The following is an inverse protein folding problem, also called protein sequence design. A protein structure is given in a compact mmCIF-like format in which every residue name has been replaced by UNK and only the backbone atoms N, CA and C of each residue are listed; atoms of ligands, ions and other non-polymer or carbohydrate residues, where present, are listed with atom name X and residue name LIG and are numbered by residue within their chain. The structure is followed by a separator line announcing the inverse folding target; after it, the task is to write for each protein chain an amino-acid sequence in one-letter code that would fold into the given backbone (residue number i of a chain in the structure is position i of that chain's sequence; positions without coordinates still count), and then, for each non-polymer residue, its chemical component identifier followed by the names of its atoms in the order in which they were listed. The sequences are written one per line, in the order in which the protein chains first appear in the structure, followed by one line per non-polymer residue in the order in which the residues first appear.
data_IF_440490013621
#
_entry.id   IF_440490013621
#
_cell.length_a   1.000
_cell.length_b   1.000
_cell.length_c   1.000
_cell.angle_alpha   90.00
_cell.angle_beta   90.00
_cell.angle_gamma   90.00
#
_symmetry.space_group_name_H-M   'P 1'
#
loop_
_entity.id
_entity.type
_entity.pdbx_description
1 polymer ?
#
# COMPACT_ATOMS: atom_id res chain seq x y z
N UNK A 1 -16.88 -35.61 -40.84
CA UNK A 1 -15.84 -34.88 -41.27
C UNK A 1 -14.86 -35.10 -41.78
N UNK A 2 -13.72 -34.83 -42.25
CA UNK A 2 -12.67 -34.87 -43.14
C UNK A 2 -11.70 -34.98 -41.84
N UNK A 3 -10.64 -35.86 -41.04
CA UNK A 3 -9.98 -35.72 -39.92
C UNK A 3 -9.06 -34.44 -40.48
N UNK A 4 -8.44 -34.20 -41.48
CA UNK A 4 -8.06 -32.99 -41.58
C UNK A 4 -8.26 -31.46 -41.65
N UNK A 5 -9.76 -31.36 -41.77
CA UNK A 5 -10.17 -30.37 -41.19
C UNK A 5 -10.49 -30.23 -39.56
N UNK A 6 -10.80 -31.05 -38.86
CA UNK A 6 -10.72 -30.54 -37.03
C UNK A 6 -9.57 -30.68 -36.98
N UNK A 7 -8.22 -31.17 -37.34
CA UNK A 7 -6.96 -30.99 -36.92
C UNK A 7 -6.41 -29.60 -37.20
N UNK A 8 -6.77 -28.68 -38.28
CA UNK A 8 -7.18 -27.57 -39.11
C UNK A 8 -7.27 -26.68 -37.97
N UNK A 9 -9.13 -27.05 -37.96
CA UNK A 9 -9.65 -25.42 -36.84
C UNK A 9 -8.99 -25.72 -35.54
N UNK A 10 -8.59 -27.01 -34.71
CA UNK A 10 -8.36 -27.27 -33.29
C UNK A 10 -6.66 -26.16 -33.57
N UNK A 11 -5.63 -26.63 -34.52
CA UNK A 11 -4.50 -26.34 -34.26
C UNK A 11 -4.63 -24.52 -34.50
N UNK A 12 -5.92 -23.70 -35.44
CA UNK A 12 -5.75 -22.56 -35.72
C UNK A 12 -6.50 -21.78 -34.83
N UNK A 13 -7.12 -22.70 -34.11
CA UNK A 13 -7.78 -22.27 -32.64
C UNK A 13 -6.92 -22.07 -31.28
N UNK A 14 -5.74 -23.16 -31.36
CA UNK A 14 -4.78 -23.31 -30.66
C UNK A 14 -4.30 -21.72 -30.91
N UNK A 15 -3.39 -21.52 -31.91
CA UNK A 15 -2.41 -20.87 -32.09
C UNK A 15 -3.06 -19.23 -31.83
N UNK A 16 -4.78 -19.27 -32.32
CA UNK A 16 -4.75 -17.42 -31.85
C UNK A 16 -5.08 -17.66 -29.99
N UNK A 17 -5.66 -18.78 -29.52
CA UNK A 17 -5.57 -18.75 -27.96
C UNK A 17 -3.94 -18.46 -27.46
N UNK A 18 -2.91 -19.22 -28.34
CA UNK A 18 -1.60 -19.07 -27.17
C UNK A 18 -1.44 -17.19 -27.97
N UNK A 19 -1.80 -16.73 -28.73
CA UNK A 19 -1.44 -15.34 -29.02
C UNK A 19 -2.08 -14.53 -28.28
N UNK A 20 -3.20 -14.66 -27.71
CA UNK A 20 -4.06 -13.98 -27.15
C UNK A 20 -3.25 -13.89 -25.55
N UNK A 21 -2.75 -15.39 -25.23
CA UNK A 21 -2.24 -15.37 -24.09
C UNK A 21 -1.23 -14.55 -23.67
N UNK A 22 -0.14 -15.19 -24.89
CA UNK A 22 1.21 -14.26 -24.93
C UNK A 22 0.92 -12.99 -24.40
N UNK A 23 0.17 -12.05 -25.80
CA UNK A 23 -0.14 -10.30 -25.63
C UNK A 23 -0.61 -10.04 -24.11
N UNK A 24 -1.67 -10.95 -23.35
CA UNK A 24 -2.17 -10.60 -21.76
C UNK A 24 -0.73 -11.32 -21.37
N UNK A 25 -0.36 -12.04 -21.35
CA UNK A 25 0.93 -12.14 -20.22
C UNK A 25 2.20 -11.14 -20.40
N UNK A 26 2.28 -10.86 -21.49
CA UNK A 26 3.01 -9.33 -22.00
C UNK A 26 2.66 -7.74 -21.07
N UNK A 27 1.45 -7.57 -21.36
CA UNK A 27 0.68 -6.38 -20.88
C UNK A 27 0.61 -6.90 -19.22
N UNK A 28 0.27 -7.80 -19.01
CA UNK A 28 0.65 -8.16 -17.19
C UNK A 28 2.04 -7.80 -16.40
N UNK A 29 2.56 -8.49 -17.17
CA UNK A 29 4.23 -8.15 -16.91
C UNK A 29 4.65 -6.25 -16.94
N UNK A 30 4.25 -5.99 -18.16
CA UNK A 30 4.36 -4.45 -18.29
C UNK A 30 3.21 -3.83 -17.06
N UNK A 31 2.32 -3.79 -16.94
CA UNK A 31 1.30 -3.22 -15.90
C UNK A 31 2.02 -3.38 -14.37
N UNK A 32 2.81 -4.85 -14.09
CA UNK A 32 3.12 -4.75 -13.12
C UNK A 32 4.62 -4.38 -12.67
N UNK A 33 5.50 -4.00 -13.53
CA UNK A 33 6.82 -3.66 -13.81
C UNK A 33 6.46 -1.58 -13.79
N UNK A 34 5.30 -1.22 -14.24
CA UNK A 34 4.99 0.08 -14.44
C UNK A 34 4.51 0.33 -12.80
N UNK A 35 3.98 -0.69 -12.21
CA UNK A 35 3.20 0.01 -11.04
C UNK A 35 4.02 -0.23 -9.71
N UNK A 36 5.23 -1.08 -10.04
CA UNK A 36 6.17 -1.51 -9.15
C UNK A 36 7.31 -0.17 -9.08
N UNK A 37 7.73 0.18 -10.43
CA UNK A 37 8.80 1.48 -10.49
C UNK A 37 8.12 2.67 -10.01
N UNK A 38 6.22 2.76 -10.53
CA UNK A 38 5.79 4.03 -9.67
C UNK A 38 5.68 4.32 -8.32
N UNK A 39 5.54 2.89 -7.63
CA UNK A 39 5.79 3.13 -5.89
C UNK A 39 7.17 3.24 -5.84
N UNK A 40 7.69 2.47 -6.09
CA UNK A 40 9.63 2.74 -5.65
C UNK A 40 9.78 4.45 -6.13
N UNK A 41 9.62 4.92 -7.29
CA UNK A 41 10.34 6.44 -7.28
C UNK A 41 9.43 7.68 -6.63
N UNK A 42 7.93 7.20 -6.27
CA UNK A 42 7.44 8.04 -5.26
C UNK A 42 7.77 8.12 -3.94
N UNK A 43 8.03 7.08 -3.32
CA UNK A 43 8.41 6.73 -2.20
C UNK A 43 9.83 6.87 -2.01
N UNK A 44 10.69 6.81 -2.79
CA UNK A 44 12.19 7.37 -2.94
C UNK A 44 12.07 8.89 -3.40
N UNK A 45 11.28 9.61 -3.73
CA UNK A 45 11.50 10.62 -4.13
C UNK A 45 10.82 11.59 -2.14
N UNK A 46 10.17 10.82 -1.40
CA UNK A 46 9.73 11.08 -0.08
C UNK A 46 11.14 11.69 0.88
N UNK A 47 11.63 10.60 0.57
CA UNK A 47 13.48 10.10 1.28
C UNK A 47 13.32 10.14 3.25
N UNK A 48 11.60 9.11 3.31
CA UNK A 48 11.11 8.89 4.57
C UNK A 48 12.04 7.44 4.70
N UNK A 49 12.65 7.73 6.04
CA UNK A 49 13.28 6.38 6.79
C UNK A 49 12.30 6.27 7.82
N UNK A 50 12.99 4.67 8.29
CA UNK A 50 12.53 4.44 9.72
C UNK A 50 13.60 5.25 10.79
N UNK A 51 13.59 5.21 11.95
CA UNK A 51 14.26 5.46 12.83
C UNK A 51 15.59 4.70 13.28
N UNK A 52 16.90 5.11 12.94
CA UNK A 52 18.34 4.53 13.37
C UNK A 52 17.97 3.49 14.72
N UNK A 53 17.15 4.19 15.41
CA UNK A 53 17.19 3.62 17.15
C UNK A 53 16.16 2.26 17.11
N UNK A 54 16.53 0.79 17.08
CA UNK A 54 15.51 0.02 17.07
C UNK A 54 14.73 0.22 18.41
N UNK A 55 15.02 1.18 19.52
CA UNK A 55 14.24 1.01 20.82
C UNK A 55 13.46 2.12 20.65
N UNK A 56 13.17 2.89 19.71
CA UNK A 56 11.94 3.93 19.19
C UNK A 56 11.29 3.41 17.90
N UNK A 57 11.32 2.09 18.19
CA UNK A 57 10.35 1.08 17.15
C UNK A 57 9.48 0.24 17.37
N UNK A 58 8.44 0.05 17.46
CA UNK A 58 7.67 -1.41 17.66
C UNK A 58 8.51 -2.37 17.50
N UNK A 59 8.50 -3.57 18.43
CA UNK A 59 9.34 -4.90 18.50
C UNK A 59 9.54 -5.86 16.78
N UNK A 60 8.63 -5.52 16.56
CA UNK A 60 7.88 -6.25 15.01
C UNK A 60 8.17 -5.26 14.21
N UNK A 61 8.75 -3.89 14.11
CA UNK A 61 9.35 -3.15 13.37
C UNK A 61 11.08 -2.73 13.15
N UNK A 62 11.50 -3.31 14.67
CA UNK A 62 12.66 -2.89 14.91
C UNK A 62 13.61 -3.87 13.34
N UNK A 63 13.37 -4.45 12.84
CA UNK A 63 14.17 -5.08 11.60
C UNK A 63 14.34 -4.17 10.18
N UNK A 64 13.17 -3.46 10.90
CA UNK A 64 13.40 -2.29 10.28
C UNK A 64 14.17 -0.94 10.39
N UNK A 65 14.93 -1.01 10.91
CA UNK A 65 15.47 0.16 11.84
C UNK A 65 16.68 1.02 10.65
N UNK A 66 16.30 2.04 10.87
CA UNK A 66 17.66 2.76 9.53
C UNK A 66 17.18 2.39 8.10
N UNK A 67 16.27 1.82 7.93
CA UNK A 67 16.19 1.56 6.55
C UNK A 67 15.08 2.68 5.77
N UNK A 68 15.44 2.85 4.51
CA UNK A 68 14.60 3.65 3.75
C UNK A 68 13.41 3.30 3.28
N UNK A 69 12.19 3.71 3.12
CA UNK A 69 11.22 3.47 2.75
C UNK A 69 10.79 3.72 1.06
N UNK A 70 11.56 2.34 0.94
CA UNK A 70 11.53 2.84 -1.23
C UNK A 70 10.56 1.66 -1.34
N UNK A 71 9.93 0.62 -1.13
CA UNK A 71 8.70 -0.16 -1.72
C UNK A 71 7.74 -0.28 -1.01
N UNK A 72 6.65 -1.21 -1.81
CA UNK A 72 5.59 -1.19 -0.90
C UNK A 72 5.62 -2.31 0.46
N UNK A 73 6.25 -2.88 0.68
CA UNK A 73 6.53 -3.30 2.14
C UNK A 73 7.32 -2.57 2.62
N UNK A 74 8.16 -1.53 3.00
CA UNK A 74 8.45 -0.80 3.54
C UNK A 74 7.38 0.18 3.90
N UNK A 75 6.82 0.35 2.70
CA UNK A 75 6.06 1.53 2.80
C UNK A 75 4.62 0.94 3.84
N UNK A 76 4.17 -0.28 3.76
CA UNK A 76 3.15 -1.04 4.89
C UNK A 76 3.82 -0.87 5.78
N UNK A 77 5.21 -1.23 6.61
CA UNK A 77 5.55 -1.29 7.82
C UNK A 77 5.66 0.15 8.65
N UNK A 78 6.26 0.87 7.31
CA UNK A 78 6.08 2.56 8.23
C UNK A 78 4.16 3.22 8.36
N UNK A 79 3.66 2.48 7.36
CA UNK A 79 2.28 2.41 7.64
C UNK A 79 1.80 2.42 9.42
N UNK A 80 1.95 0.72 9.43
CA UNK A 80 1.60 0.37 10.89
C UNK A 80 2.30 1.17 11.97
N UNK A 81 3.75 1.18 11.54
CA UNK A 81 4.30 2.23 12.49
C UNK A 81 3.98 3.61 12.91
N UNK A 82 3.15 4.30 11.67
CA UNK A 82 2.24 5.52 12.07
C UNK A 82 0.87 5.72 12.57
N UNK A 83 0.56 4.13 12.68
CA UNK A 83 -1.11 3.50 13.04
C UNK A 83 -0.63 3.36 14.61
N UNK A 84 0.33 2.92 15.19
CA UNK A 84 0.62 2.83 16.69
C UNK A 84 0.74 3.66 17.48
N UNK A 85 1.44 5.17 16.59
CA UNK A 85 1.55 6.14 16.94
C UNK A 85 0.31 7.65 16.93
N UNK A 86 -0.73 7.29 16.13
CA UNK A 86 -1.70 7.61 15.83
C UNK A 86 -2.64 6.67 16.43
N UNK A 87 -2.31 5.86 17.19
CA UNK A 87 -3.15 4.88 18.39
C UNK A 87 -3.03 5.50 19.93
N UNK A 88 -1.89 6.19 20.40
CA UNK A 88 -1.60 6.86 21.36
C UNK A 88 -1.99 8.55 21.18
N UNK A 89 -2.29 8.63 20.11
CA UNK A 89 -2.67 10.51 19.77
C UNK A 89 -3.97 10.31 19.49
N UNK A 90 -4.66 10.79 20.61
CA UNK A 90 -6.53 10.89 20.88
C UNK A 90 -7.02 9.66 21.25
N UNK A 91 -6.27 8.62 21.91
CA UNK A 91 -7.10 7.24 22.16
C UNK A 91 -7.58 6.43 21.18
N UNK A 92 -6.77 6.85 19.70
CA UNK A 92 -7.27 5.87 19.00
C UNK A 92 -8.27 6.39 18.04
N UNK A 93 -8.48 7.42 18.35
CA UNK A 93 -9.99 7.97 17.75
C UNK A 93 -9.14 9.05 16.15
N UNK A 94 -9.64 9.38 15.08
CA UNK A 94 -9.81 9.86 14.15
C UNK A 94 -9.54 11.32 14.72
N UNK A 95 -9.33 12.60 13.92
CA UNK A 95 -9.52 13.95 13.62
C UNK A 95 -11.46 13.86 13.66
N UNK A 96 -11.94 13.44 12.56
CA UNK A 96 -13.26 13.33 12.74
C UNK A 96 -13.89 12.89 13.83
N UNK A 97 -13.50 11.92 14.42
CA UNK A 97 -13.95 11.40 15.86
C UNK A 97 -13.99 12.47 16.80
N UNK A 98 -12.69 12.98 17.15
CA UNK A 98 -12.17 13.81 18.28
C UNK A 98 -13.22 15.14 17.85
N UNK A 99 -13.60 15.12 16.98
CA UNK A 99 -14.17 16.40 16.15
C UNK A 99 -15.64 16.74 16.60
N UNK A 100 -16.56 15.35 16.27
CA UNK A 100 -17.45 14.87 16.41
C UNK A 100 -18.31 14.66 18.20
N UNK A 101 -17.07 13.99 18.65
CA UNK A 101 -17.25 14.49 20.32
C UNK A 101 -17.07 15.63 21.21
N UNK A 102 -16.20 16.46 20.74
CA UNK A 102 -15.95 17.91 20.87
C UNK A 102 -16.91 18.74 20.56
N UNK A 103 -17.92 18.51 19.32
CA UNK A 103 -19.26 19.48 18.45
C UNK A 103 -20.24 19.15 19.90
N UNK A 104 -20.19 17.59 19.91
CA UNK A 104 -21.68 16.98 20.75
C UNK A 104 -21.60 17.10 22.29
N UNK A 105 -20.42 17.34 22.86
CA UNK A 105 -19.78 17.76 24.07
C UNK A 105 -19.69 19.44 24.43
N UNK A 106 -20.47 20.39 23.39
CA UNK A 106 -20.81 21.66 23.33
C UNK A 106 -19.44 22.58 23.04
N UNK A 107 -18.71 21.97 22.77
CA UNK A 107 -16.93 22.56 22.10
C UNK A 107 -16.59 23.46 23.45
N UNK A 108 -16.40 22.82 24.52
CA UNK A 108 -16.40 23.28 25.41
C UNK A 108 -14.80 22.42 26.79
N UNK A 109 -14.61 21.61 25.74
CA UNK A 109 -13.76 19.93 26.23
C UNK A 109 -12.25 21.14 25.86
N UNK A 110 -11.35 21.35 26.49
CA UNK A 110 -9.85 21.69 26.06
C UNK A 110 -9.28 21.00 25.45
N UNK A 111 -9.14 19.40 25.78
CA UNK A 111 -8.38 18.11 25.92
C UNK A 111 -9.09 17.68 24.24
N UNK A 112 -10.08 17.80 24.18
CA UNK A 112 -10.47 17.30 22.56
C UNK A 112 -10.03 18.60 21.81
N UNK A 113 -10.38 20.10 22.39
CA UNK A 113 -10.01 20.78 21.58
C UNK A 113 -8.25 20.84 20.62
N UNK A 114 -7.52 20.09 21.61
CA UNK A 114 -6.23 20.51 21.53
C UNK A 114 -5.53 18.87 21.07
N UNK A 115 -6.85 18.20 21.15
CA UNK A 115 -6.39 16.49 20.15
C UNK A 115 -7.12 16.76 18.60
N UNK A 116 -8.17 17.90 18.33
CA UNK A 116 -8.27 18.16 16.97
C UNK A 116 -6.94 18.92 16.23
N UNK A 117 -5.85 19.71 17.17
CA UNK A 117 -4.93 20.21 16.42
C UNK A 117 -3.68 19.77 16.02
N UNK A 118 -3.49 18.48 16.63
CA UNK A 118 -2.14 17.75 16.64
C UNK A 118 -2.14 16.41 15.49
#
# INVERSE_FOLDING_TARGET
MRRRSLDQILSVTGLVLAVVLAVGGVLLMWGGNFAHSTVTNELTGQKISFSADPASLPPELAQYAGMAVTDGTGAKAYSDLIGVHVAGVADGKTYSEVSEEWIAGGRTDDALAGARTT
#
